data_IF_564123878154
#
_entry.id   IF_564123878154
#
_cell.length_a   1.000
_cell.length_b   1.000
_cell.length_c   1.000
_cell.angle_alpha   90.00
_cell.angle_beta   90.00
_cell.angle_gamma   90.00
#
_symmetry.space_group_name_H-M   'P 1'
#
loop_
_entity.id
_entity.type
_entity.pdbx_description
1 polymer ?
#
# COMPACT_ATOMS: atom_id res chain seq x y z
N UNK A 1 13.24 16.85 3.51
CA UNK A 1 13.44 15.60 2.96
C UNK A 1 12.77 14.45 2.99
N UNK A 2 12.54 13.85 1.72
CA UNK A 2 11.86 12.37 1.88
C UNK A 2 12.40 11.13 1.61
N UNK A 3 12.64 10.10 2.05
CA UNK A 3 13.54 9.07 1.75
C UNK A 3 12.69 8.35 0.62
N UNK A 4 13.07 8.42 -0.65
CA UNK A 4 12.90 6.98 -1.45
C UNK A 4 12.52 5.98 -1.22
N UNK A 5 11.71 4.67 -1.15
CA UNK A 5 12.25 3.45 -1.15
C UNK A 5 13.66 2.70 -1.77
N UNK A 6 14.19 3.24 -3.25
CA UNK A 6 15.23 3.19 -3.63
C UNK A 6 16.69 3.25 -2.67
N UNK A 7 16.45 4.65 -2.40
CA UNK A 7 17.81 5.00 -1.43
C UNK A 7 17.59 4.00 -0.03
N UNK A 8 16.71 3.52 0.45
CA UNK A 8 16.51 2.15 1.43
C UNK A 8 16.52 0.70 1.05
N UNK A 9 16.51 0.92 -0.45
CA UNK A 9 17.51 -0.28 -0.99
C UNK A 9 18.93 -0.29 -1.55
N UNK A 10 18.85 0.88 -1.37
CA UNK A 10 20.61 1.21 -1.65
C UNK A 10 21.62 1.13 -0.56
N UNK A 11 20.87 1.73 0.72
CA UNK A 11 21.60 1.38 1.93
C UNK A 11 21.64 0.03 2.43
N UNK A 12 20.28 -0.97 2.42
CA UNK A 12 20.58 -2.36 2.74
C UNK A 12 21.38 -3.00 2.17
N UNK A 13 21.81 -2.66 0.82
CA UNK A 13 22.72 -3.13 -0.41
C UNK A 13 24.35 -2.39 -0.09
N UNK A 14 24.31 -1.46 0.41
CA UNK A 14 25.78 -0.72 0.66
C UNK A 14 26.45 -0.95 1.92
N UNK A 15 25.38 -1.55 2.91
CA UNK A 15 25.28 -1.70 4.32
C UNK A 15 25.88 -3.52 4.15
N UNK A 16 25.98 -3.92 3.22
CA UNK A 16 25.53 -5.72 3.58
C UNK A 16 24.13 -6.03 4.17
N UNK A 17 23.57 -5.79 4.21
CA UNK A 17 22.17 -5.98 4.98
C UNK A 17 20.92 -6.88 3.77
N UNK A 18 20.35 -7.52 4.58
CA UNK A 18 19.32 -8.54 4.07
C UNK A 18 18.39 -7.56 4.24
N UNK A 19 17.43 -6.92 3.00
CA UNK A 19 15.90 -6.01 3.44
C UNK A 19 15.38 -6.82 3.53
N UNK A 20 14.57 -7.27 4.29
CA UNK A 20 13.55 -8.46 4.79
C UNK A 20 12.04 -7.64 4.76
N UNK A 21 11.82 -6.56 4.75
CA UNK A 21 9.96 -6.04 5.13
C UNK A 21 10.52 -4.47 4.63
N UNK A 22 9.82 -3.97 3.64
CA UNK A 22 9.58 -2.65 3.32
C UNK A 22 8.20 -1.84 3.18
N UNK A 23 7.83 -1.22 4.19
CA UNK A 23 6.54 -1.12 4.47
C UNK A 23 5.98 0.26 4.57
N UNK A 24 4.82 0.57 3.79
CA UNK A 24 4.02 2.04 4.65
C UNK A 24 4.87 2.95 3.70
N UNK A 25 5.40 2.38 2.16
CA UNK A 25 6.25 3.59 1.46
C UNK A 25 5.59 4.76 0.97
N UNK A 26 6.35 5.76 0.99
CA UNK A 26 5.73 7.38 0.60
C UNK A 26 4.88 7.39 2.39
N UNK A 27 4.71 7.25 2.94
CA UNK A 27 4.29 7.83 4.16
C UNK A 27 5.31 8.56 5.14
N UNK A 28 4.85 9.22 6.19
CA UNK A 28 6.28 9.60 7.35
C UNK A 28 6.23 8.13 8.32
N UNK A 29 5.46 7.27 8.45
CA UNK A 29 5.83 5.82 8.57
C UNK A 29 6.29 4.73 8.08
N UNK A 30 7.13 5.28 6.94
CA UNK A 30 7.97 3.86 5.93
C UNK A 30 9.10 3.67 7.30
N UNK A 31 9.09 2.13 6.90
CA UNK A 31 9.97 1.51 7.70
C UNK A 31 11.01 0.47 6.98
N UNK A 32 11.36 0.27 7.58
CA UNK A 32 12.41 -1.22 7.07
C UNK A 32 12.66 -2.17 7.95
N UNK A 33 13.06 -3.54 7.65
CA UNK A 33 13.49 -4.89 8.58
C UNK A 33 14.82 -5.17 7.62
N UNK A 34 15.13 -4.89 8.55
CA UNK A 34 17.02 -5.33 7.95
C UNK A 34 17.46 -6.58 8.61
N UNK A 35 18.22 -7.73 8.44
CA UNK A 35 19.26 -8.79 9.05
C UNK A 35 20.70 -8.53 8.53
N UNK A 36 21.27 -8.64 9.49
CA UNK A 36 22.68 -8.55 9.08
C UNK A 36 22.96 -10.25 8.58
N UNK A 37 23.71 -10.15 7.91
CA UNK A 37 24.28 -11.57 6.82
C UNK A 37 24.99 -11.87 8.01
N UNK A 38 24.71 -13.48 8.61
CA UNK A 38 25.11 -14.24 9.15
C UNK A 38 26.43 -15.12 8.52
N UNK A 39 26.57 -16.29 9.46
CA UNK A 39 27.42 -17.19 8.54
C UNK A 39 27.30 -17.98 7.35
N UNK A 40 27.40 -18.59 6.52
CA UNK A 40 26.74 -19.21 5.61
C UNK A 40 26.17 -20.48 6.45
N UNK A 41 24.83 -20.54 5.91
CA UNK A 41 23.90 -21.65 6.42
C UNK A 41 23.98 -22.76 5.23
N UNK A 42 23.80 -24.11 5.77
CA UNK A 42 23.97 -25.24 4.62
C UNK A 42 22.69 -24.70 3.89
N UNK A 43 22.66 -24.90 2.71
CA UNK A 43 21.16 -24.94 1.30
C UNK A 43 20.61 -25.83 1.95
N UNK A 44 19.15 -25.14 2.18
CA UNK A 44 17.51 -25.94 2.43
C UNK A 44 17.70 -26.88 1.17
N UNK A 45 16.31 -27.79 1.47
CA UNK A 45 16.55 -28.61 0.61
C UNK A 45 15.59 -27.78 -0.67
N UNK A 46 14.70 -28.52 -1.86
CA UNK A 46 14.45 -28.40 -2.55
C UNK A 46 13.58 -27.01 -2.29
N UNK A 47 13.45 -25.87 -2.88
CA UNK A 47 12.09 -25.15 -2.33
C UNK A 47 11.14 -25.22 -2.77
N UNK A 48 9.67 -25.32 -2.18
CA UNK A 48 8.33 -25.35 -2.66
C UNK A 48 7.48 -24.39 -2.17
N UNK A 49 6.40 -23.98 -2.92
CA UNK A 49 5.16 -22.90 -2.31
C UNK A 49 4.37 -24.31 -1.55
N UNK A 50 4.16 -24.06 -0.38
CA UNK A 50 2.94 -25.13 0.04
C UNK A 50 1.44 -24.36 -0.02
N UNK A 51 1.62 -23.33 0.00
CA UNK A 51 0.28 -22.90 0.21
C UNK A 51 0.20 -21.08 -0.03
N UNK A 52 -0.60 -20.41 -1.24
CA UNK A 52 -1.30 -19.01 -0.99
C UNK A 52 -2.65 -18.88 -0.47
N UNK A 53 -2.58 -17.94 0.52
CA UNK A 53 -3.69 -17.03 0.98
C UNK A 53 -3.96 -15.49 1.02
N UNK A 54 -4.94 -15.10 0.84
CA UNK A 54 -4.58 -13.82 1.18
C UNK A 54 -3.68 -12.98 2.07
N UNK A 55 -2.87 -11.56 1.93
CA UNK A 55 -2.15 -11.74 2.67
C UNK A 55 -2.68 -10.93 4.23
N UNK A 56 -4.21 -9.98 4.14
CA UNK A 56 -5.28 -9.73 4.74
C UNK A 56 -5.95 -10.63 5.41
N UNK A 57 -6.61 -11.54 4.82
CA UNK A 57 -7.84 -12.37 5.13
C UNK A 57 -6.88 -13.64 5.44
N UNK A 58 -6.47 -14.16 5.19
CA UNK A 58 -6.03 -15.86 5.32
C UNK A 58 -6.71 -17.01 4.24
N UNK A 59 -7.63 -16.00 3.46
CA UNK A 59 -8.61 -17.08 2.81
C UNK A 59 -7.63 -17.10 1.11
N UNK A 60 -7.86 -18.45 0.73
CA UNK A 60 -6.74 -19.40 -0.57
C UNK A 60 -7.27 -18.65 -1.43
N UNK A 61 -8.17 -17.21 -1.71
CA UNK A 61 -8.29 -16.34 -2.77
C UNK A 61 -8.01 -14.65 -2.47
N UNK A 62 -7.45 -14.10 -3.74
CA UNK A 62 -7.40 -12.76 -3.93
C UNK A 62 -8.24 -12.28 -4.78
N UNK A 63 -8.51 -10.80 -4.79
CA UNK A 63 -8.94 -10.11 -5.69
C UNK A 63 -8.29 -9.48 -6.52
N UNK A 64 -8.51 -9.39 -7.81
CA UNK A 64 -7.35 -8.88 -8.50
C UNK A 64 -7.35 -6.89 -8.69
N UNK A 65 -8.39 -6.39 -7.78
CA UNK A 65 -7.32 -4.98 -7.46
C UNK A 65 -8.04 -4.66 -6.33
N UNK A 66 -7.52 -3.61 -5.97
CA UNK A 66 -7.97 -2.53 -3.96
C UNK A 66 -7.30 -2.86 -3.39
N UNK A 67 -7.32 -2.47 -2.09
CA UNK A 67 -6.13 -2.74 -0.88
C UNK A 67 -6.23 -4.15 -0.96
N UNK A 68 -6.94 -5.39 -0.77
CA UNK A 68 -6.88 -6.54 -0.77
C UNK A 68 -6.29 -7.43 -1.56
N UNK A 69 -6.22 -7.04 -2.74
CA UNK A 69 -4.95 -7.71 -3.59
C UNK A 69 -3.85 -8.03 -3.11
N UNK A 70 -3.74 -9.06 -2.67
CA UNK A 70 -2.48 -8.97 -1.88
C UNK A 70 -1.89 -10.84 -1.43
N UNK A 71 -1.19 -11.63 -1.79
CA UNK A 71 -1.55 -12.81 -1.52
C UNK A 71 0.07 -12.60 -0.79
N UNK A 72 -0.21 -13.68 0.22
CA UNK A 72 1.05 -14.41 1.41
C UNK A 72 1.34 -15.71 0.99
N UNK A 73 2.73 -16.03 0.28
CA UNK A 73 3.35 -16.98 -0.15
C UNK A 73 3.92 -17.82 0.52
N UNK A 74 3.36 -19.19 0.97
CA UNK A 74 4.19 -19.90 1.81
C UNK A 74 5.47 -20.82 1.56
N UNK A 75 6.21 -20.22 1.76
CA UNK A 75 7.73 -21.13 0.84
C UNK A 75 8.54 -22.02 1.88
N UNK A 76 8.71 -23.18 1.64
CA UNK A 76 9.18 -24.17 2.66
C UNK A 76 10.52 -24.15 1.70
N UNK A 77 11.55 -24.30 2.81
CA UNK A 77 13.03 -24.46 2.29
C UNK A 77 13.41 -22.82 1.57
N UNK A 78 13.11 -21.83 1.68
CA UNK A 78 13.16 -20.89 0.95
C UNK A 78 14.91 -20.14 1.13
N UNK A 79 15.60 -20.30 0.25
CA UNK A 79 17.15 -19.84 0.54
C UNK A 79 17.22 -19.02 1.56
N UNK A 80 18.08 -18.81 2.87
CA UNK A 80 18.20 -18.16 3.51
C UNK A 80 18.75 -16.96 2.96
N UNK A 81 19.45 -16.46 2.25
CA UNK A 81 19.98 -15.30 1.35
C UNK A 81 18.79 -14.38 0.42
N UNK A 82 17.38 -14.95 0.59
CA UNK A 82 16.38 -14.54 -0.24
C UNK A 82 15.81 -13.03 0.72
N UNK A 83 16.19 -12.02 -0.67
CA UNK A 83 15.74 -10.55 0.59
C UNK A 83 14.86 -10.35 -0.19
N UNK A 84 14.05 -8.90 -0.34
CA UNK A 84 12.92 -7.74 -1.74
C UNK A 84 13.67 -7.64 -2.30
N UNK A 85 15.29 -7.65 -2.48
CA UNK A 85 15.83 -7.00 -3.53
C UNK A 85 16.37 -8.28 -4.67
N UNK A 86 16.68 -9.12 -3.96
CA UNK A 86 17.12 -10.44 -4.99
C UNK A 86 16.20 -11.12 -5.55
N UNK A 87 14.77 -11.03 -4.53
CA UNK A 87 13.77 -11.98 -4.80
C UNK A 87 12.46 -11.16 -5.65
N UNK A 88 11.60 -11.72 -6.70
CA UNK A 88 10.82 -11.44 -7.51
C UNK A 88 10.02 -12.85 -7.63
N UNK A 89 8.55 -11.87 -7.21
CA UNK A 89 7.14 -12.75 -7.23
C UNK A 89 6.91 -12.08 -8.77
N UNK A 90 5.96 -12.95 -9.67
CA UNK A 90 5.42 -12.96 -10.35
C UNK A 90 3.63 -13.54 -10.59
N UNK A 91 2.50 -12.99 -10.78
CA UNK A 91 1.54 -13.51 -10.90
C UNK A 91 0.91 -13.55 -12.25
N UNK A 92 0.68 -14.85 -12.72
CA UNK A 92 0.29 -14.61 -14.92
C UNK A 92 1.21 -14.06 -15.57
N UNK A 93 2.81 -14.11 -15.02
CA UNK A 93 3.93 -13.62 -15.25
C UNK A 93 3.85 -11.39 -15.04
N UNK A 94 3.05 -11.29 -14.95
CA UNK A 94 3.10 -10.01 -14.37
C UNK A 94 3.83 -9.63 -12.41
N UNK A 95 4.47 -8.85 -12.79
CA UNK A 95 5.60 -8.30 -11.49
C UNK A 95 4.48 -7.98 -10.00
N UNK A 96 4.52 -8.77 -9.19
CA UNK A 96 3.94 -8.36 -8.20
C UNK A 96 5.26 -7.82 -7.04
N UNK A 97 4.76 -6.33 -6.67
CA UNK A 97 4.96 -5.91 -5.58
C UNK A 97 5.60 -6.63 -3.81
N UNK A 98 6.47 -7.01 -3.49
CA UNK A 98 6.98 -7.56 -2.47
C UNK A 98 7.11 -6.57 -1.38
N UNK A 99 6.51 -7.06 -0.04
CA UNK A 99 6.91 -6.36 1.12
C UNK A 99 7.34 -7.09 2.44
N UNK A 100 6.97 -7.79 1.90
CA UNK A 100 7.88 -9.08 3.34
C UNK A 100 7.94 -10.16 2.71
N UNK A 101 9.43 -10.29 4.07
CA UNK A 101 10.10 -12.37 3.78
C UNK A 101 9.95 -12.60 5.04
N UNK A 102 9.31 -13.33 6.02
CA UNK A 102 9.55 -13.53 7.34
C UNK A 102 10.71 -14.80 7.49
N UNK A 103 10.84 -14.84 8.44
CA UNK A 103 11.83 -15.61 9.09
C UNK A 103 11.07 -16.93 8.93
N UNK A 104 12.00 -18.29 8.48
CA UNK A 104 11.49 -19.68 8.69
C UNK A 104 10.65 -19.73 10.09
N UNK A 105 9.54 -20.53 10.01
CA UNK A 105 9.11 -21.12 11.06
C UNK A 105 9.74 -22.45 11.50
N UNK A 106 9.34 -23.00 12.98
CA UNK A 106 10.11 -24.37 13.00
C UNK A 106 10.32 -25.15 11.96
N UNK A 107 8.64 -25.56 11.30
CA UNK A 107 9.08 -26.47 10.44
C UNK A 107 9.71 -25.84 9.10
N UNK A 108 10.39 -24.89 8.62
CA UNK A 108 11.03 -24.30 7.72
C UNK A 108 10.59 -23.98 6.69
N UNK A 109 9.02 -23.42 7.17
CA UNK A 109 8.34 -22.49 6.38
C UNK A 109 8.89 -20.85 6.25
N UNK A 110 8.91 -20.19 5.45
CA UNK A 110 8.87 -18.88 5.47
C UNK A 110 8.05 -17.85 4.64
N UNK A 111 7.22 -16.68 5.27
CA UNK A 111 6.14 -16.20 4.46
C UNK A 111 6.74 -15.29 3.56
N UNK A 112 6.31 -14.85 2.46
CA UNK A 112 6.79 -14.28 1.44
C UNK A 112 5.11 -13.64 0.73
N UNK A 113 5.44 -11.99 1.98
CA UNK A 113 3.82 -10.91 1.08
C UNK A 113 4.71 -10.48 -0.02
N UNK A 114 2.80 -10.05 -1.07
CA UNK A 114 3.54 -9.45 -2.13
C UNK A 114 1.87 -8.53 -2.69
N UNK A 115 1.60 -7.59 -2.73
CA UNK A 115 0.98 -7.22 -3.89
C UNK A 115 0.61 -7.59 -4.82
N UNK A 116 -0.75 -8.00 -5.66
CA UNK A 116 -0.84 -8.63 -6.77
C UNK A 116 -0.87 -7.15 -7.67
N UNK A 117 -0.36 -6.99 -8.97
CA UNK A 117 -0.20 -5.99 -9.54
C UNK A 117 -1.68 -5.48 -10.46
N UNK A 118 -1.53 -4.43 -11.08
CA UNK A 118 -3.00 -4.13 -11.61
C UNK A 118 -2.98 -4.83 -13.46
N UNK A 119 -4.32 -5.05 -13.82
CA UNK A 119 -4.45 -5.79 -15.44
C UNK A 119 -4.17 -7.38 -14.63
N UNK A 120 -4.43 -7.38 -13.85
CA UNK A 120 -4.25 -9.38 -13.42
C UNK A 120 -5.80 -9.52 -13.63
N UNK A 121 -5.53 -10.93 -14.41
CA UNK A 121 -6.92 -11.66 -14.76
C UNK A 121 -7.76 -12.08 -13.72
N UNK A 122 -8.74 -12.14 -13.80
CA UNK A 122 -9.49 -13.31 -12.78
C UNK A 122 -9.47 -15.08 -13.08
N UNK A 123 -9.95 -15.39 -12.71
CA UNK A 123 -9.65 -17.09 -12.40
C UNK A 123 -8.27 -17.96 -11.60
N UNK A 124 -8.14 -19.15 -11.83
CA UNK A 124 -6.73 -19.58 -11.42
C UNK A 124 -5.52 -19.10 -11.99
N UNK A 125 -4.41 -18.25 -11.94
CA UNK A 125 -3.30 -17.63 -11.84
C UNK A 125 -2.07 -18.62 -11.19
N UNK A 126 -1.47 -18.46 -11.99
CA UNK A 126 0.35 -19.17 -11.36
C UNK A 126 0.77 -18.06 -10.81
N UNK A 127 1.44 -18.40 -9.90
CA UNK A 127 2.44 -17.47 -9.14
C UNK A 127 4.08 -18.15 -9.18
N UNK A 128 4.60 -17.09 -9.45
CA UNK A 128 6.39 -18.19 -9.98
C UNK A 128 7.56 -17.28 -8.80
N UNK A 129 7.98 -17.74 -8.57
CA UNK A 129 9.49 -17.26 -7.35
C UNK A 129 10.80 -17.44 -8.00
N UNK A 130 11.34 -16.14 -7.93
CA UNK A 130 12.58 -16.12 -8.68
C UNK A 130 13.34 -15.34 -7.59
N UNK A 131 14.72 -15.81 -7.60
CA UNK A 131 16.05 -15.34 -6.63
C UNK A 131 17.30 -14.47 -7.78
N UNK A 132 17.41 -13.88 -7.76
CA UNK A 132 18.85 -13.43 -8.81
C UNK A 132 18.14 -13.79 -10.24
N UNK A 133 17.31 -13.71 -10.91
CA UNK A 133 16.22 -14.03 -12.06
C UNK A 133 16.36 -15.62 -12.79
N UNK A 134 16.73 -16.54 -11.38
CA UNK A 134 16.73 -17.63 -11.02
C UNK A 134 15.42 -18.50 -10.57
N UNK A 135 14.53 -19.17 -11.30
CA UNK A 135 13.16 -19.24 -10.89
C UNK A 135 13.96 -20.25 -9.27
N UNK A 136 13.29 -20.23 -8.19
CA UNK A 136 13.95 -21.66 -7.22
C UNK A 136 12.61 -22.49 -6.62
N UNK A 137 11.65 -22.65 -7.17
CA UNK A 137 10.71 -23.54 -7.11
C UNK A 137 9.35 -23.67 -8.50
N UNK A 138 8.78 -25.13 -8.28
CA UNK A 138 7.64 -25.00 -9.46
C UNK A 138 6.27 -23.70 -8.93
N UNK A 139 5.90 -23.45 -9.83
CA UNK A 139 4.74 -22.47 -9.90
C UNK A 139 3.74 -23.26 -9.00
N UNK A 140 2.88 -21.79 -8.08
CA UNK A 140 1.34 -22.62 -7.24
C UNK A 140 0.61 -21.44 -7.91
N UNK A 141 -0.76 -22.30 -7.58
CA UNK A 141 -1.99 -21.59 -8.23
C UNK A 141 -2.94 -20.97 -7.16
N UNK A 142 -3.26 -19.45 -7.29
CA UNK A 142 -3.92 -18.77 -6.60
C UNK A 142 -5.24 -18.49 -7.50
N UNK A 143 -6.26 -18.55 -6.42
CA UNK A 143 -7.81 -18.12 -7.62
C UNK A 143 -7.90 -16.69 -6.84
N UNK A 144 -7.74 -15.52 -8.35
CA UNK A 144 -8.39 -14.52 -8.47
C UNK A 144 -9.43 -14.43 -9.00
N UNK A 145 -10.19 -13.17 -7.91
CA UNK A 145 -11.50 -13.07 -7.90
C UNK A 145 -11.89 -11.63 -8.47
N UNK A 146 -12.72 -11.35 -9.26
CA UNK A 146 -13.32 -10.19 -9.51
C UNK A 146 -12.90 -8.99 -7.93
N UNK A 147 -12.54 -7.82 -7.97
CA UNK A 147 -12.08 -6.87 -7.32
C UNK A 147 -14.10 -6.47 -6.59
N UNK A 148 -14.17 -6.11 -5.57
CA UNK A 148 -15.69 -5.68 -5.20
C UNK A 148 -15.09 -3.81 -5.62
N UNK A 149 -16.81 -3.92 -5.67
CA UNK A 149 -16.85 -1.97 -5.73
C UNK A 149 -15.54 -1.10 -4.75
N UNK A 150 -14.51 -0.44 -5.25
CA UNK A 150 -14.34 0.37 -5.00
C UNK A 150 -15.24 1.11 -3.31
N UNK A 151 -14.83 1.38 -2.57
CA UNK A 151 -16.06 2.31 -1.72
C UNK A 151 -15.04 3.73 -0.89
N UNK A 152 -14.78 4.61 -1.83
CA UNK A 152 -14.10 5.56 -1.04
C UNK A 152 -14.63 6.10 0.14
N UNK A 153 -13.51 6.45 1.36
CA UNK A 153 -14.13 6.81 2.37
C UNK A 153 -13.22 8.32 3.41
N UNK A 154 -13.84 8.57 3.65
CA UNK A 154 -12.94 10.20 4.36
C UNK A 154 -12.33 9.14 5.67
N UNK A 155 -11.03 9.57 5.78
CA UNK A 155 -10.57 8.53 6.60
C UNK A 155 -9.93 9.87 7.67
N UNK A 156 -9.55 11.32 7.52
CA UNK A 156 -9.20 12.18 8.25
C UNK A 156 -9.62 13.88 7.25
N UNK A 157 -10.13 14.48 7.86
CA UNK A 157 -10.26 16.13 7.65
C UNK A 157 -9.49 16.96 8.65
N UNK A 158 -8.45 17.74 8.17
CA UNK A 158 -7.71 18.51 9.28
C UNK A 158 -7.09 20.08 8.80
N UNK A 159 -6.44 21.15 9.29
CA UNK A 159 -6.19 21.98 8.71
C UNK A 159 -5.17 21.32 7.74
N UNK A 160 -4.33 21.82 6.66
CA UNK A 160 -3.42 21.52 5.31
C UNK A 160 -2.23 21.64 6.08
N UNK A 161 -1.65 22.70 7.10
CA UNK A 161 -0.72 22.89 7.57
C UNK A 161 0.23 22.70 8.97
N UNK A 162 -1.16 22.86 9.78
CA UNK A 162 -1.30 22.27 11.15
C UNK A 162 -2.33 21.12 11.63
N UNK A 163 -1.53 19.93 11.65
CA UNK A 163 -1.89 18.39 11.22
C UNK A 163 -2.65 18.21 12.23
N UNK A 164 -2.31 19.13 14.07
CA UNK A 164 -2.48 18.79 15.11
C UNK A 164 -3.61 19.28 15.53
N UNK A 165 -3.61 20.75 14.62
CA UNK A 165 -4.87 21.08 15.16
C UNK A 165 -6.39 20.90 14.60
N UNK A 166 -6.53 19.31 14.02
CA UNK A 166 -7.42 18.47 13.78
C UNK A 166 -8.05 19.26 12.79
N UNK A 167 -9.92 19.07 13.13
CA UNK A 167 -11.02 19.93 12.17
C UNK A 167 -11.10 21.62 12.18
N UNK A 168 -10.02 21.88 13.36
CA UNK A 168 -9.88 23.56 13.70
C UNK A 168 -8.58 23.92 12.50
N UNK A 169 -9.46 24.57 11.55
CA UNK A 169 -8.50 25.37 10.53
C UNK A 169 -8.20 26.93 10.73
N UNK A 170 -6.82 26.51 10.82
CA UNK A 170 -5.90 28.14 11.31
C UNK A 170 -5.15 28.32 10.12
N UNK A 171 -4.76 27.51 8.81
CA UNK A 171 -4.01 28.02 7.72
C UNK A 171 -4.34 28.54 6.81
N UNK A 172 -6.16 28.13 6.87
CA UNK A 172 -6.98 28.30 5.56
C UNK A 172 -6.67 27.21 4.50
N UNK A 173 -5.84 26.77 4.71
CA UNK A 173 -5.75 25.43 3.98
C UNK A 173 -6.44 23.71 4.97
N UNK A 174 -7.77 23.29 4.14
CA UNK A 174 -7.97 21.37 4.61
C UNK A 174 -7.30 20.61 3.71
N UNK A 175 -6.56 19.47 4.63
CA UNK A 175 -6.28 18.33 4.08
C UNK A 175 -7.31 17.34 4.44
N UNK A 176 -7.65 16.84 3.56
CA UNK A 176 -8.63 15.56 3.03
C UNK A 176 -7.60 14.10 3.04
N UNK A 177 -7.73 13.06 3.80
CA UNK A 177 -7.09 11.85 3.65
C UNK A 177 -8.43 11.21 3.29
N UNK A 178 -8.45 10.16 2.16
CA UNK A 178 -9.02 9.43 1.84
C UNK A 178 -8.64 7.97 1.65
N UNK A 179 -10.00 7.33 1.60
CA UNK A 179 -9.02 5.63 0.96
C UNK A 179 -10.13 4.65 0.01
N UNK A 180 -9.34 4.05 -0.50
CA UNK A 180 -10.30 3.32 -1.77
C UNK A 180 -10.41 4.17 -2.76
N UNK A 181 -9.85 5.42 -3.04
CA UNK A 181 -9.86 6.65 -3.77
C UNK A 181 -8.94 5.59 -5.33
N UNK A 182 -10.17 5.59 -6.58
CA UNK A 182 -9.86 4.94 -7.88
C UNK A 182 -9.39 6.31 -8.72
N UNK A 183 -10.03 6.94 -8.80
CA UNK A 183 -10.46 8.21 -9.85
C UNK A 183 -10.13 9.19 -9.27
N UNK A 184 -8.71 9.86 -8.40
CA UNK A 184 -8.93 11.11 -7.76
C UNK A 184 -9.35 12.49 -8.44
N UNK A 185 -9.04 12.63 -9.47
CA UNK A 185 -9.45 13.75 -10.60
C UNK A 185 -10.83 13.97 -10.60
N UNK A 186 -11.36 13.16 -9.79
CA UNK A 186 -12.99 13.25 -9.78
C UNK A 186 -13.40 13.86 -8.51
N UNK A 187 -12.75 14.06 -7.24
CA UNK A 187 -12.54 14.90 -6.27
C UNK A 187 -13.51 16.45 -6.58
N UNK A 188 -14.23 16.62 -5.19
CA UNK A 188 -15.15 17.40 -5.37
C UNK A 188 -15.06 18.36 -4.20
N UNK A 189 -14.97 19.79 -3.82
CA UNK A 189 -15.16 19.70 -2.17
C UNK A 189 -15.81 21.44 -1.84
N UNK A 190 -16.95 21.56 -1.25
CA UNK A 190 -17.29 22.42 -0.64
C UNK A 190 -17.48 23.30 0.22
N UNK A 191 -17.43 23.84 0.85
CA UNK A 191 -17.43 24.65 1.82
C UNK A 191 -18.59 25.60 2.03
N UNK A 192 -19.59 25.47 2.97
CA UNK A 192 -21.31 26.03 3.21
C UNK A 192 -21.49 26.08 1.84
N UNK A 193 -21.42 24.76 0.29
CA UNK A 193 -21.94 25.54 -0.67
C UNK A 193 -21.01 26.07 -1.39
N UNK A 194 -20.04 26.72 -1.19
CA UNK A 194 -19.32 27.24 -1.78
C UNK A 194 -17.86 26.24 -2.75
N UNK A 195 -17.32 26.57 -3.66
CA UNK A 195 -16.51 25.63 -3.95
C UNK A 195 -15.18 26.18 -3.54
N UNK A 196 -14.49 24.90 -3.15
CA UNK A 196 -13.21 24.78 -2.41
C UNK A 196 -11.98 25.25 -3.69
N UNK A 197 -10.98 26.22 -3.28
CA UNK A 197 -9.76 26.85 -4.48
C UNK A 197 -8.68 25.81 -3.99
N UNK A 198 -8.03 26.17 -5.23
CA UNK A 198 -6.85 25.25 -5.41
C UNK A 198 -6.56 23.70 -5.00
N UNK A 199 -7.53 22.90 -5.45
CA UNK A 199 -7.58 21.34 -4.98
C UNK A 199 -6.40 20.69 -5.66
N UNK A 200 -5.63 20.11 -5.04
CA UNK A 200 -4.76 19.28 -5.17
C UNK A 200 -4.91 17.79 -4.67
N UNK A 201 -4.29 17.14 -5.30
CA UNK A 201 -4.27 15.46 -4.89
C UNK A 201 -2.88 15.04 -4.96
N UNK A 202 -2.70 14.12 -4.04
CA UNK A 202 -1.30 13.43 -3.68
C UNK A 202 -1.53 11.79 -3.65
N UNK A 203 -1.30 10.62 -4.45
CA UNK A 203 -1.17 9.40 -3.84
C UNK A 203 -0.48 9.19 -2.91
N UNK A 204 -1.03 9.15 -1.71
CA UNK A 204 -0.07 8.44 -0.18
C UNK A 204 0.28 7.17 0.05
N UNK A 205 -0.44 6.17 -0.23
CA UNK A 205 -0.23 4.96 -1.09
C UNK A 205 -1.32 4.13 -2.07
N UNK A 206 -0.28 3.68 -2.89
CA UNK A 206 -1.09 3.34 -3.91
C UNK A 206 -1.70 1.77 -3.60
N UNK A 207 -1.18 1.24 -2.54
CA UNK A 207 -2.09 -0.63 -2.29
C UNK A 207 -3.19 -0.05 -1.59
N UNK A 208 -2.56 0.51 -0.37
CA UNK A 208 -4.37 1.46 0.20
C UNK A 208 -5.37 2.07 -0.91
N UNK A 209 -4.92 2.69 -1.72
CA UNK A 209 -5.55 3.99 -2.74
C UNK A 209 -6.29 4.72 -1.87
N UNK A 210 -4.94 4.96 -0.96
CA UNK A 210 -5.04 6.08 -0.05
C UNK A 210 -4.00 7.62 -1.00
N UNK A 211 -5.43 8.40 -0.65
CA UNK A 211 -5.16 10.11 -1.34
C UNK A 211 -5.07 10.99 0.03
N UNK A 212 -4.54 11.87 -0.34
CA UNK A 212 -4.37 13.24 0.33
C UNK A 212 -4.88 14.39 -0.74
N UNK A 213 -5.60 14.94 -0.06
CA UNK A 213 -6.68 16.03 -1.20
C UNK A 213 -6.49 17.29 -0.35
N UNK A 214 -5.53 18.49 -0.79
CA UNK A 214 -5.30 20.03 -0.36
C UNK A 214 -6.10 20.81 -1.17
N UNK A 215 -7.13 21.96 -0.30
CA UNK A 215 -7.62 22.66 -0.80
C UNK A 215 -7.52 24.09 0.18
N UNK A 216 -7.74 25.06 -0.68
CA UNK A 216 -7.52 26.56 -0.02
C UNK A 216 -9.22 26.56 0.29
N UNK A 217 -9.66 27.03 1.58
CA UNK A 217 -10.81 27.94 2.03
C UNK A 217 -11.35 28.64 0.63
N UNK A 218 -12.29 29.02 0.50
CA UNK A 218 -12.75 30.32 -0.29
C UNK A 218 -12.69 31.78 0.66
N UNK A 219 -12.18 32.70 -0.08
CA UNK A 219 -12.46 33.96 0.45
C UNK A 219 -13.43 34.44 1.31
N UNK A 220 -14.78 34.10 0.69
CA UNK A 220 -16.12 34.49 1.86
C UNK A 220 -15.95 33.50 3.13
N UNK A 221 -15.50 32.44 3.22
CA UNK A 221 -15.70 32.14 4.66
C UNK A 221 -14.82 32.97 5.82
N UNK A 222 -15.73 33.13 6.74
CA UNK A 222 -15.13 33.79 7.78
C UNK A 222 -14.65 32.83 9.26
N UNK A 223 -14.69 33.47 10.28
CA UNK A 223 -14.33 32.35 11.28
C UNK A 223 -15.33 31.47 12.01
N UNK A 224 -15.39 30.57 12.73
CA UNK A 224 -16.74 30.24 13.43
C UNK A 224 -17.01 28.84 12.59
N UNK A 225 -18.08 27.66 12.64
CA UNK A 225 -18.35 26.93 12.59
C UNK A 225 -18.66 26.92 11.26
N UNK A 226 -18.28 25.97 10.08
CA UNK A 226 -18.68 25.61 9.06
C UNK A 226 -18.63 24.13 8.46
N UNK A 227 -19.10 23.51 7.42
CA UNK A 227 -19.50 22.60 6.76
C UNK A 227 -18.74 22.23 5.69
N UNK A 228 -17.92 20.55 5.80
CA UNK A 228 -17.56 20.48 4.40
C UNK A 228 -18.23 19.74 4.05
N UNK A 229 -18.81 19.45 2.62
CA UNK A 229 -19.49 18.34 1.64
C UNK A 229 -17.67 18.33 0.34
N UNK A 230 -17.82 16.92 0.20
CA UNK A 230 -17.15 16.16 -0.60
C UNK A 230 -18.01 15.12 -1.39
N UNK A 231 -17.42 15.15 -2.53
CA UNK A 231 -18.09 14.19 -3.76
C UNK A 231 -16.98 13.78 -4.48
N UNK A 232 -17.22 11.97 -5.04
CA UNK A 232 -16.07 12.20 -5.67
C UNK A 232 -16.73 11.00 -6.65
N UNK A 233 -16.89 11.74 -8.17
CA UNK A 233 -17.41 11.05 -9.11
C UNK A 233 -18.91 11.57 -8.85
N UNK A 234 -19.76 10.49 -8.80
CA UNK A 234 -21.27 10.57 -8.89
C UNK A 234 -21.66 10.39 -7.14
N UNK A 235 -20.56 10.32 -6.31
CA UNK A 235 -20.68 9.74 -5.42
C UNK A 235 -20.38 10.92 -3.97
N UNK A 236 -21.70 11.61 -3.14
CA UNK A 236 -21.68 12.29 -2.44
C UNK A 236 -21.53 11.60 -0.78
N UNK A 237 -20.63 12.40 -0.20
CA UNK A 237 -20.46 11.59 1.12
C UNK A 237 -20.60 12.57 2.22
N UNK A 238 -20.56 11.79 3.37
CA UNK A 238 -21.29 12.55 4.82
C UNK A 238 -20.92 14.04 4.91
N UNK A 239 -21.09 15.22 5.29
CA UNK A 239 -20.74 16.28 5.30
C UNK A 239 -20.32 16.31 6.94
N UNK A 240 -18.75 17.30 6.53
CA UNK A 240 -17.72 17.10 7.68
C UNK A 240 -17.95 18.62 8.67
N UNK A 241 -18.44 18.68 9.79
CA UNK A 241 -17.60 19.75 10.62
C UNK A 241 -16.66 20.38 10.83
N UNK A 242 -16.25 21.11 10.75
CA UNK A 242 -14.54 22.33 10.37
C UNK A 242 -14.85 23.44 11.31
N UNK A 243 -14.13 24.07 11.89
CA UNK A 243 -14.56 25.24 12.91
C UNK A 243 -12.69 26.22 12.09
N UNK A 244 -12.81 27.29 11.31
CA UNK A 244 -12.41 28.09 10.87
C UNK A 244 -12.23 29.12 11.96
N UNK A 245 -10.13 29.66 12.45
CA UNK A 245 -10.12 30.30 13.23
C UNK A 245 -9.96 31.73 12.74
#
# INVERSE_FOLDING_TARGET
MRIAPEELTAFARDNDLQLLALEQIWTQYMWMTCRKRGAPRAAPGPAGIRNISNALTGEAVAPAAGPMAAVSVWVQNLPVDCDLIGTRIAADGLPCRLTYIGEPEADGVSQVNAFLPEGLRTGLVPVELQWHGVVICPPAWVRIMPAGPAVPRIYTVADGVNLLSGNRIVSGSVKVTMIEVTHPEEFRATVDGIDAQEIDSFCADPIGQRYEFNFRLPESIRSGPHQVRIALGHRALAPLPIEVA
#
